data_IF_849650447421
#
_entry.id   IF_849650447421
#
_cell.length_a   1.000
_cell.length_b   1.000
_cell.length_c   1.000
_cell.angle_alpha   90.00
_cell.angle_beta   90.00
_cell.angle_gamma   90.00
#
_symmetry.space_group_name_H-M   'P 1'
#
loop_
_entity.id
_entity.type
_entity.pdbx_description
1 polymer ?
#
# COMPACT_ATOMS: atom_id res chain seq x y z
N UNK A 1 20.61 13.73 26.75
CA UNK A 1 20.81 14.18 24.97
C UNK A 1 20.33 12.96 24.09
N UNK A 2 20.49 11.35 24.37
CA UNK A 2 19.90 10.62 23.62
C UNK A 2 18.60 10.67 23.38
N UNK A 3 17.65 10.86 24.57
CA UNK A 3 15.86 10.77 24.42
C UNK A 3 15.66 12.04 23.53
N UNK A 4 16.17 13.33 23.38
CA UNK A 4 15.76 14.52 22.58
C UNK A 4 15.87 14.11 21.19
N UNK A 5 16.96 13.41 20.63
CA UNK A 5 17.76 12.81 19.71
C UNK A 5 16.73 12.10 18.87
N UNK A 6 16.58 11.36 19.41
CA UNK A 6 15.11 9.93 19.46
C UNK A 6 13.61 10.34 19.31
N UNK A 7 13.45 11.45 19.86
CA UNK A 7 12.38 12.11 19.56
C UNK A 7 12.41 12.80 18.45
N UNK A 8 13.26 13.67 18.09
CA UNK A 8 13.67 14.39 16.72
C UNK A 8 13.34 13.54 15.96
N UNK A 9 14.33 12.61 15.68
CA UNK A 9 13.98 11.53 14.59
C UNK A 9 12.99 10.83 14.04
N UNK A 10 12.27 10.43 15.29
CA UNK A 10 10.89 9.72 15.31
C UNK A 10 9.81 10.73 15.02
N UNK A 11 9.67 12.04 15.15
CA UNK A 11 8.96 13.22 14.60
C UNK A 11 8.95 13.11 13.31
N UNK A 12 10.36 13.20 12.48
CA UNK A 12 10.81 13.01 11.23
C UNK A 12 10.78 12.52 10.51
N UNK A 13 10.10 11.13 11.42
CA UNK A 13 9.64 10.17 10.48
C UNK A 13 8.32 9.68 10.31
N UNK A 14 7.62 9.83 11.35
CA UNK A 14 6.48 8.89 11.76
C UNK A 14 5.59 10.36 10.97
N UNK A 15 5.96 11.81 11.02
CA UNK A 15 5.03 12.49 10.48
C UNK A 15 4.54 12.78 8.61
N UNK A 16 6.26 12.41 8.43
CA UNK A 16 5.44 11.98 6.62
C UNK A 16 4.87 10.66 6.55
N UNK A 17 5.37 9.66 7.36
CA UNK A 17 4.83 8.65 6.78
C UNK A 17 3.04 8.48 6.92
N UNK A 18 2.79 9.16 8.19
CA UNK A 18 1.41 9.18 8.19
C UNK A 18 0.77 10.14 7.22
N UNK A 19 1.30 11.29 6.97
CA UNK A 19 0.90 12.02 5.43
C UNK A 19 0.66 11.18 4.43
N UNK A 20 2.24 10.45 3.78
CA UNK A 20 2.18 9.80 2.62
C UNK A 20 1.17 8.96 2.78
N UNK A 21 0.84 7.88 3.71
CA UNK A 21 -0.40 6.99 4.34
C UNK A 21 -1.61 7.34 3.81
N UNK A 22 -2.26 8.85 3.85
CA UNK A 22 -3.17 9.00 3.48
C UNK A 22 -3.17 9.55 2.41
N UNK A 23 -2.22 9.90 0.98
CA UNK A 23 -1.98 9.98 0.13
C UNK A 23 -2.21 8.59 -0.50
N UNK A 24 -1.42 7.46 -0.10
CA UNK A 24 -1.52 6.74 -1.03
C UNK A 24 -3.20 6.18 -1.24
N UNK A 25 -3.77 6.15 0.17
CA UNK A 25 -5.17 5.91 0.23
C UNK A 25 -5.79 6.44 -0.48
N UNK A 26 -5.93 7.88 -1.05
CA UNK A 26 -6.39 8.67 -2.05
C UNK A 26 -5.90 8.39 -3.01
N UNK A 27 -4.62 7.69 -3.34
CA UNK A 27 -4.93 7.34 -4.89
C UNK A 27 -4.93 5.86 -5.14
N UNK A 28 -5.07 4.47 -4.40
CA UNK A 28 -5.46 3.81 -4.58
C UNK A 28 -7.05 3.85 -4.49
N UNK A 29 -7.90 4.71 -3.70
CA UNK A 29 -9.06 4.75 -4.06
C UNK A 29 -9.74 5.52 -5.57
N UNK A 30 -8.97 6.60 -5.55
CA UNK A 30 -8.76 6.88 -6.87
C UNK A 30 -8.33 6.01 -8.19
N UNK A 31 -7.70 5.30 -7.98
CA UNK A 31 -7.64 4.22 -9.12
C UNK A 31 -8.41 3.02 -9.19
N UNK A 32 -9.68 2.41 -8.32
CA UNK A 32 -10.10 1.75 -7.92
C UNK A 32 -11.28 2.15 -8.45
N UNK A 33 -11.53 3.58 -8.25
CA UNK A 33 -12.88 4.62 -9.13
C UNK A 33 -12.27 4.28 -10.14
N UNK A 34 -11.43 4.95 -10.78
CA UNK A 34 -11.05 4.70 -12.45
C UNK A 34 -11.03 3.70 -13.10
N UNK A 35 -10.84 2.85 -12.21
CA UNK A 35 -11.01 1.06 -12.87
C UNK A 35 -12.07 0.94 -13.11
N UNK A 36 -13.09 0.99 -11.80
CA UNK A 36 -14.49 0.62 -12.17
C UNK A 36 -15.07 1.68 -13.28
N UNK A 37 -15.05 2.47 -13.53
CA UNK A 37 -15.30 3.63 -14.50
C UNK A 37 -15.00 2.79 -16.68
N UNK A 38 -13.93 2.14 -16.33
CA UNK A 38 -13.64 1.77 -17.60
C UNK A 38 -14.28 0.43 -17.47
N UNK A 39 -15.11 0.82 -19.13
CA UNK A 39 -15.66 -0.76 -19.65
C UNK A 39 -14.88 -1.51 -20.46
N UNK A 40 -14.02 -1.22 -20.93
CA UNK A 40 -12.63 -2.19 -21.51
C UNK A 40 -11.66 -2.35 -20.23
N UNK A 41 -11.98 -4.09 -20.34
CA UNK A 41 -10.56 -4.02 -19.48
C UNK A 41 -9.78 -5.14 -20.44
N UNK A 42 -8.65 -4.79 -20.26
CA UNK A 42 -7.69 -5.68 -21.10
C UNK A 42 -7.56 -7.26 -20.53
N UNK A 43 -8.02 -7.94 -22.11
CA UNK A 43 -8.25 -9.93 -22.05
C UNK A 43 -7.13 -10.14 -21.54
N UNK A 44 -7.96 -11.59 -21.21
CA UNK A 44 -6.01 -12.32 -20.42
C UNK A 44 -5.06 -12.37 -21.94
N UNK A 45 -3.68 -12.52 -21.36
CA UNK A 45 -2.75 -12.88 -22.58
C UNK A 45 -2.88 -13.91 -22.78
N UNK A 46 -2.74 -13.77 -24.27
CA UNK A 46 -3.17 -15.34 -25.11
C UNK A 46 -1.68 -16.52 -24.56
N UNK A 47 -2.14 -17.71 -24.42
CA UNK A 47 -1.29 -18.62 -24.08
C UNK A 47 -0.88 -18.77 -22.87
N UNK A 48 -1.40 -17.64 -21.85
CA UNK A 48 -1.07 -18.11 -20.34
C UNK A 48 -1.54 -18.95 -20.16
N UNK A 49 -1.20 -19.74 -18.96
CA UNK A 49 -1.76 -20.91 -18.51
C UNK A 49 -2.67 -20.57 -17.28
N UNK A 50 -3.61 -21.38 -17.30
CA UNK A 50 -4.95 -20.47 -16.41
C UNK A 50 -4.53 -20.35 -14.74
N UNK A 51 -3.48 -21.22 -13.97
CA UNK A 51 -2.89 -20.56 -12.77
C UNK A 51 -2.12 -19.37 -12.80
N UNK A 52 -1.48 -19.02 -13.54
CA UNK A 52 -0.76 -18.10 -13.63
C UNK A 52 -1.98 -16.50 -13.86
N UNK A 53 -2.43 -16.88 -14.65
CA UNK A 53 -3.58 -16.42 -14.75
C UNK A 53 -4.62 -15.80 -13.29
N UNK A 54 -4.82 -16.66 -12.53
CA UNK A 54 -5.42 -16.26 -10.82
C UNK A 54 -4.25 -16.05 -10.43
N UNK A 55 -2.95 -15.90 -9.96
CA UNK A 55 -1.77 -16.11 -9.61
C UNK A 55 -1.40 -14.57 -9.57
N UNK A 56 -1.63 -14.26 -10.21
CA UNK A 56 -1.46 -12.79 -10.97
C UNK A 56 -2.03 -11.53 -10.76
N UNK A 57 -3.74 -11.77 -10.90
CA UNK A 57 -5.26 -11.29 -10.06
C UNK A 57 -5.16 -11.40 -8.25
N UNK A 58 -4.63 -12.73 -7.97
CA UNK A 58 -5.06 -12.83 -6.34
C UNK A 58 -3.46 -12.23 -5.83
N UNK A 59 -2.32 -11.97 -6.33
CA UNK A 59 -1.00 -11.30 -5.84
C UNK A 59 -1.85 -9.44 -6.60
N UNK A 60 -1.87 -9.44 -7.27
CA UNK A 60 -2.53 -7.47 -7.23
C UNK A 60 -4.07 -7.36 -6.51
N UNK A 61 -5.13 -8.60 -5.68
CA UNK A 61 -5.75 -7.90 -4.78
C UNK A 61 -5.42 -8.02 -3.41
N UNK A 62 -4.39 -8.92 -3.49
CA UNK A 62 -3.37 -8.90 -2.25
C UNK A 62 -2.65 -7.64 -2.05
N UNK A 63 -2.06 -6.89 -2.89
CA UNK A 63 -1.30 -5.65 -2.66
C UNK A 63 -2.18 -4.92 -2.48
N UNK A 64 -3.23 -4.44 -3.42
CA UNK A 64 -4.51 -3.52 -3.29
C UNK A 64 -5.17 -3.57 -1.69
N UNK A 65 -5.55 -4.51 -1.66
CA UNK A 65 -6.25 -5.00 -0.54
C UNK A 65 -5.22 -4.25 0.86
N UNK A 66 -4.43 -5.17 1.06
CA UNK A 66 -2.85 -4.75 1.82
C UNK A 66 -2.69 -3.26 2.25
N UNK A 67 -2.79 -2.67 1.03
CA UNK A 67 -2.48 -0.96 1.24
C UNK A 67 -3.29 -0.54 1.20
N UNK A 68 -5.05 -0.87 1.02
CA UNK A 68 -5.96 -0.15 1.76
C UNK A 68 -5.94 -0.89 3.18
N UNK A 69 -6.08 -1.73 3.88
CA UNK A 69 -5.70 -1.89 5.02
C UNK A 69 -4.80 -1.46 5.97
N UNK A 70 -4.09 -1.51 5.68
CA UNK A 70 -2.49 -0.72 6.37
C UNK A 70 -2.50 0.90 6.43
N UNK A 71 -3.40 2.01 5.07
CA UNK A 71 -3.38 3.04 5.59
C UNK A 71 -4.52 3.14 5.97
N UNK A 72 -5.58 2.20 6.36
CA UNK A 72 -6.64 3.02 7.25
C UNK A 72 -6.67 2.10 8.94
N UNK A 73 -5.59 1.03 8.97
CA UNK A 73 -5.31 0.72 10.57
C UNK A 73 -4.07 1.67 10.67
N UNK A 74 -3.55 2.71 10.08
CA UNK A 74 -2.14 2.95 10.40
C UNK A 74 -2.85 5.16 10.71
N UNK A 75 -4.38 5.34 9.63
CA UNK A 75 -4.86 6.22 10.61
C UNK A 75 -6.09 5.60 12.11
N UNK A 76 -6.32 4.85 11.77
CA UNK A 76 -7.26 4.72 13.06
C UNK A 76 -6.59 4.41 13.95
N UNK A 77 -5.31 3.72 14.01
CA UNK A 77 -4.35 3.93 14.96
C UNK A 77 -3.86 5.06 15.24
N UNK A 78 -3.51 5.94 15.07
CA UNK A 78 -3.18 7.34 15.12
C UNK A 78 -4.08 8.02 16.07
N UNK A 79 -5.50 8.32 15.28
CA UNK A 79 -6.71 8.82 15.72
C UNK A 79 -7.26 8.63 17.13
N UNK A 80 -7.18 7.43 17.31
CA UNK A 80 -7.72 6.65 18.63
C UNK A 80 -6.80 6.29 19.77
N UNK A 81 -5.57 6.77 19.04
CA UNK A 81 -4.52 7.41 20.24
C UNK A 81 -4.42 8.50 20.66
N UNK A 82 -5.20 9.64 20.39
CA UNK A 82 -6.09 11.05 20.52
C UNK A 82 -4.70 11.69 19.81
N UNK A 83 -3.94 11.34 18.33
CA UNK A 83 -3.17 12.29 17.63
C UNK A 83 -3.94 12.59 16.50
N UNK A 84 -3.89 13.88 16.04
CA UNK A 84 -4.04 13.58 14.91
C UNK A 84 -3.04 13.63 13.69
N UNK A 85 -3.89 13.49 12.63
CA UNK A 85 -2.72 13.34 11.01
C UNK A 85 -2.78 14.27 10.28
N UNK A 86 -1.68 15.22 10.37
CA UNK A 86 -1.78 16.01 9.39
C UNK A 86 -0.82 15.99 8.57
N UNK A 87 -2.13 16.28 7.35
CA UNK A 87 -1.68 16.18 5.64
C UNK A 87 -0.64 17.14 4.87
N UNK A 88 0.60 16.98 4.92
CA UNK A 88 1.58 18.33 4.44
C UNK A 88 0.71 19.34 5.19
N UNK A 89 0.46 20.23 6.09
CA UNK A 89 -0.16 21.28 6.11
C UNK A 89 -1.71 21.93 5.38
N UNK A 90 -1.88 20.58 4.35
CA UNK A 90 -3.13 20.48 3.81
C UNK A 90 -4.53 21.16 4.59
N UNK A 91 -4.49 19.49 5.50
CA UNK A 91 -5.82 19.37 6.14
C UNK A 91 -5.29 18.23 7.39
N UNK A 92 -5.94 18.28 8.01
CA UNK A 92 -5.63 17.28 9.43
C UNK A 92 -6.90 16.66 9.45
N UNK A 93 -6.47 15.41 9.76
CA UNK A 93 -7.56 14.35 10.22
C UNK A 93 -7.53 14.79 11.81
N UNK A 94 -8.53 14.65 12.34
CA UNK A 94 -8.99 15.18 13.86
C UNK A 94 -8.58 14.12 14.61
N UNK A 95 -8.00 13.74 16.01
CA UNK A 95 -8.18 12.97 16.77
C UNK A 95 -9.15 12.83 16.84
N UNK A 96 -9.39 11.11 17.48
CA UNK A 96 -10.60 10.60 17.99
C UNK A 96 -10.80 10.75 19.39
N UNK A 97 -11.97 9.94 20.64
CA UNK A 97 -11.96 9.96 21.50
C UNK A 97 -10.71 8.92 22.23
N UNK A 98 -10.05 8.78 22.90
CA UNK A 98 -8.75 7.95 23.11
C UNK A 98 -9.43 6.60 23.58
N UNK A 99 -9.25 5.39 22.69
CA UNK A 99 -9.90 3.92 22.67
C UNK A 99 -8.87 3.22 22.65
N UNK A 100 -8.33 2.79 23.86
CA UNK A 100 -7.05 1.76 23.87
C UNK A 100 -7.37 0.74 22.69
N UNK A 101 -8.01 -0.45 23.08
CA UNK A 101 -8.41 -1.10 22.48
C UNK A 101 -8.40 -1.66 21.18
N UNK A 102 -9.25 -0.26 20.36
CA UNK A 102 -9.06 -0.33 19.27
C UNK A 102 -7.85 0.36 18.67
N UNK A 103 -7.02 1.45 18.96
CA UNK A 103 -5.71 1.76 18.73
C UNK A 103 -4.94 0.60 18.50
N UNK A 104 -4.97 -0.42 19.84
CA UNK A 104 -4.01 -1.30 19.59
C UNK A 104 -3.93 -2.84 18.54
N UNK A 105 -5.22 -2.86 18.65
CA UNK A 105 -5.76 -3.71 17.91
C UNK A 105 -5.37 -3.18 16.13
N UNK A 106 -5.69 -1.96 15.86
CA UNK A 106 -4.82 -1.39 14.16
C UNK A 106 -3.50 -0.78 14.36
N UNK A 107 -2.94 -0.80 15.74
CA UNK A 107 -1.26 -0.95 15.32
C UNK A 107 -1.12 -2.57 14.93
N UNK A 108 -1.25 -3.67 15.63
CA UNK A 108 -1.13 -5.37 15.10
C UNK A 108 -1.48 -5.34 13.94
N UNK A 109 -2.62 -4.83 13.38
CA UNK A 109 -2.82 -5.07 12.20
C UNK A 109 -1.80 -4.68 11.01
N UNK A 110 -1.55 -3.15 11.11
CA UNK A 110 -0.46 -2.29 11.03
C UNK A 110 0.48 -2.51 10.54
N UNK A 111 1.49 -3.50 12.33
CA UNK A 111 2.92 -3.71 11.87
C UNK A 111 3.33 -5.03 10.95
N UNK A 112 1.91 -6.57 11.57
CA UNK A 112 2.23 -7.55 11.21
C UNK A 112 1.89 -7.37 9.23
N UNK A 113 0.96 -6.39 8.78
CA UNK A 113 0.23 -6.38 7.76
C UNK A 113 1.32 -5.52 7.25
N UNK A 114 2.18 -4.93 7.22
CA UNK A 114 3.32 -4.01 6.93
C UNK A 114 4.45 -4.93 6.70
N UNK A 115 4.56 -5.98 7.22
CA UNK A 115 5.66 -6.91 6.98
C UNK A 115 4.93 -7.86 5.85
N UNK A 116 4.02 -8.67 6.24
CA UNK A 116 3.33 -8.98 5.25
C UNK A 116 3.49 -8.01 3.72
N UNK A 117 2.94 -7.21 3.63
CA UNK A 117 2.61 -6.57 2.46
C UNK A 117 4.05 -5.80 1.98
N UNK A 118 5.44 -6.06 3.01
CA UNK A 118 6.68 -5.94 2.04
C UNK A 118 7.11 -7.01 2.05
N UNK A 119 6.80 -8.08 2.15
CA UNK A 119 7.26 -9.85 2.04
C UNK A 119 6.08 -9.78 0.23
N UNK A 120 5.30 -9.18 -0.29
CA UNK A 120 4.69 -9.79 -0.91
C UNK A 120 5.36 -8.59 -2.13
N UNK A 121 5.34 -7.42 -1.44
CA UNK A 121 5.80 -6.47 -3.03
C UNK A 121 7.34 -7.09 -3.22
N UNK A 122 8.33 -7.44 -3.00
CA UNK A 122 9.32 -8.09 -2.91
C UNK A 122 9.39 -8.94 -3.50
N UNK A 123 8.40 -9.95 -3.21
CA UNK A 123 8.17 -11.08 -3.62
C UNK A 123 7.43 -10.77 -6.06
N UNK A 124 6.76 -9.78 -5.70
CA UNK A 124 6.03 -9.77 -6.71
C UNK A 124 6.99 -9.14 -7.65
N UNK A 125 8.16 -7.58 -7.25
CA UNK A 125 9.37 -7.39 -7.82
C UNK A 125 10.14 -8.54 -8.35
N UNK A 126 10.70 -9.55 -7.77
CA UNK A 126 11.46 -10.40 -8.10
C UNK A 126 10.83 -11.27 -8.54
N UNK A 127 9.58 -11.53 -9.27
CA UNK A 127 9.15 -12.30 -9.91
C UNK A 127 8.55 -11.73 -11.55
N UNK A 128 8.28 -10.44 -11.40
CA UNK A 128 8.77 -9.49 -12.76
C UNK A 128 9.99 -9.39 -13.26
N UNK A 129 11.15 -9.30 -12.14
CA UNK A 129 12.30 -8.82 -12.41
C UNK A 129 12.99 -10.44 -13.43
N UNK A 130 12.23 -11.35 -12.54
CA UNK A 130 12.54 -12.94 -13.52
C UNK A 130 12.38 -12.86 -14.96
N UNK A 131 10.74 -12.52 -14.74
CA UNK A 131 10.68 -12.68 -16.25
C UNK A 131 10.90 -12.18 -17.21
N UNK A 132 11.30 -10.78 -16.93
CA UNK A 132 12.10 -9.80 -17.76
C UNK A 132 13.54 -10.04 -18.02
N UNK A 133 14.47 -10.66 -16.93
CA UNK A 133 15.97 -10.95 -17.37
C UNK A 133 16.00 -11.99 -17.52
N UNK A 134 15.17 -13.25 -17.09
CA UNK A 134 15.50 -14.70 -17.45
C UNK A 134 14.21 -15.15 -18.32
N UNK A 135 13.39 -15.17 -18.66
CA UNK A 135 12.45 -15.55 -19.59
C UNK A 135 11.88 -14.77 -20.90
N UNK A 136 12.81 -13.42 -20.55
CA UNK A 136 13.02 -12.39 -21.78
C UNK A 136 11.64 -11.86 -22.20
N UNK A 137 10.45 -12.26 -21.71
CA UNK A 137 8.84 -12.14 -22.06
C UNK A 137 9.11 -10.19 -22.01
N UNK A 138 7.63 -9.99 -22.66
CA UNK A 138 7.05 -8.54 -23.28
C UNK A 138 6.80 -8.22 -21.38
N UNK A 139 6.18 -8.93 -20.72
CA UNK A 139 5.85 -8.49 -19.27
C UNK A 139 6.15 -6.91 -18.84
N UNK A 140 7.35 -6.84 -18.26
CA UNK A 140 8.09 -5.44 -18.06
C UNK A 140 8.03 -4.82 -18.82
N UNK A 141 8.26 -4.58 -20.36
CA UNK A 141 7.97 -3.95 -21.39
C UNK A 141 6.45 -2.89 -21.35
N UNK A 142 5.29 -3.88 -21.16
CA UNK A 142 3.90 -3.94 -20.79
C UNK A 142 3.66 -2.98 -19.32
N UNK A 143 4.25 -3.64 -18.75
CA UNK A 143 4.40 -2.22 -17.27
C UNK A 143 4.62 -1.19 -17.10
N UNK A 144 5.85 -1.09 -18.21
CA UNK A 144 6.33 0.53 -18.41
C UNK A 144 5.69 0.98 -19.71
N UNK A 145 4.93 0.47 -20.04
CA UNK A 145 3.43 0.83 -21.46
C UNK A 145 4.20 1.03 -22.58
N UNK A 146 5.55 0.03 -23.41
CA UNK A 146 6.15 -0.15 -24.80
C UNK A 146 4.90 -1.12 -25.08
N UNK A 147 4.73 -1.24 -26.62
CA UNK A 147 4.18 -1.62 -27.01
C UNK A 147 4.75 -3.05 -27.68
N UNK A 148 4.73 -4.62 -26.97
CA UNK A 148 5.39 -5.19 -27.60
C UNK A 148 5.21 -5.38 -29.31
#
# INVERSE_FOLDING_TARGET
>A
AGDLADGALRTAIVGPHKAVGVLVLALVAWMVAWWAWQRERPGPVPGTPRWEAFARKAMHGLLLAGTVILSVSGIVMATFKGKPVDVFGLFTIPAQAKTPWLAEAAHEVHVLGGWLLLAAVVGHAAVALKHHVLDHDATFARMVGRSA
#
